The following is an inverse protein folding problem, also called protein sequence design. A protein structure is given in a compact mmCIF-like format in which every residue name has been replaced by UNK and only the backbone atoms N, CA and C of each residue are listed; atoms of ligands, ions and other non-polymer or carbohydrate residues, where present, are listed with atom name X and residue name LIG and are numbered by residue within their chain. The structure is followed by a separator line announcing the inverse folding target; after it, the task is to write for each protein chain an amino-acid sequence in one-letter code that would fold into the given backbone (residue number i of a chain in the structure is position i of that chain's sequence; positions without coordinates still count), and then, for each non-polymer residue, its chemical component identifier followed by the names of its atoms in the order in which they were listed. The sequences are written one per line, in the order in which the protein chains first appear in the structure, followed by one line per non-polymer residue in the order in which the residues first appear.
data_IF_398861869383
#
_entry.id   IF_398861869383
#
_cell.length_a   1.000
_cell.length_b   1.000
_cell.length_c   1.000
_cell.angle_alpha   90.00
_cell.angle_beta   90.00
_cell.angle_gamma   90.00
#
_symmetry.space_group_name_H-M   'P 1'
#
loop_
_entity.id
_entity.type
_entity.pdbx_description
1 polymer ?
#
# COMPACT_ATOMS: atom_id res chain seq x y z
N UNK A 1 -9.70 11.89 -10.53
CA UNK A 1 -8.67 10.75 -10.29
C UNK A 1 -8.94 9.10 -10.17
N UNK A 2 -9.67 9.00 -8.87
CA UNK A 2 -9.96 7.48 -8.59
C UNK A 2 -11.16 6.79 -9.56
N UNK A 3 -12.21 7.79 -9.85
CA UNK A 3 -12.96 7.18 -10.59
C UNK A 3 -12.78 7.22 -11.73
N UNK A 4 -12.06 7.00 -12.65
CA UNK A 4 -11.61 6.28 -14.16
C UNK A 4 -10.51 5.45 -13.92
N UNK A 5 -10.23 5.18 -12.94
CA UNK A 5 -9.76 3.39 -13.14
C UNK A 5 -11.13 2.61 -12.46
N UNK A 6 -11.05 2.04 -13.51
CA UNK A 6 -12.61 1.54 -13.71
C UNK A 6 -12.28 -0.41 -12.70
N UNK A 7 -13.26 -0.97 -12.06
CA UNK A 7 -13.56 -1.73 -11.41
C UNK A 7 -12.95 -3.33 -11.69
N UNK A 8 -11.89 -3.24 -12.60
CA UNK A 8 -11.31 -4.57 -13.47
C UNK A 8 -9.89 -4.24 -12.42
N UNK A 9 -9.35 -5.66 -11.88
CA UNK A 9 -8.40 -6.04 -10.98
C UNK A 9 -7.33 -4.48 -11.07
N UNK A 10 -6.58 -4.17 -12.83
CA UNK A 10 -5.64 -3.40 -12.88
C UNK A 10 -6.41 -2.18 -12.59
N UNK A 11 -7.43 -1.96 -12.86
CA UNK A 11 -7.99 -0.13 -11.94
C UNK A 11 -7.89 -0.29 -10.50
N UNK A 12 -8.45 -1.60 -9.81
CA UNK A 12 -8.28 -1.52 -8.27
C UNK A 12 -6.96 -1.34 -8.19
N UNK A 13 -5.77 -2.01 -8.73
CA UNK A 13 -4.49 -2.10 -8.06
C UNK A 13 -4.18 -0.78 -8.22
N UNK A 14 -4.20 -0.29 -9.53
CA UNK A 14 -3.96 1.60 -9.90
C UNK A 14 -4.67 2.05 -8.55
N UNK A 15 -5.66 2.23 -8.27
CA UNK A 15 -6.22 2.83 -7.10
C UNK A 15 -5.67 2.40 -5.81
N UNK A 16 -5.45 1.41 -5.36
CA UNK A 16 -4.86 0.66 -4.56
C UNK A 16 -3.33 1.48 -4.22
N UNK A 17 -2.53 1.12 -5.41
CA UNK A 17 -1.24 1.50 -5.22
C UNK A 17 -1.57 3.69 -4.87
N UNK A 18 -2.32 4.30 -5.59
CA UNK A 18 -2.35 5.55 -5.06
C UNK A 18 -2.46 6.05 -3.76
N UNK A 19 -3.38 5.11 -3.40
CA UNK A 19 -3.96 5.09 -1.79
C UNK A 19 -2.85 4.58 -1.06
N UNK A 20 -1.83 3.75 -1.33
CA UNK A 20 -0.91 3.18 -0.20
C UNK A 20 0.55 4.63 -0.33
N UNK A 21 0.43 4.92 -1.67
CA UNK A 21 1.64 6.17 -1.78
C UNK A 21 1.25 7.53 -0.65
N UNK A 22 -0.04 7.86 -0.90
CA UNK A 22 -0.81 9.29 -0.42
C UNK A 22 -0.93 8.41 0.90
N UNK A 23 -1.92 7.88 1.44
CA UNK A 23 -2.18 8.16 2.72
C UNK A 23 -1.46 7.07 3.57
N UNK A 24 -0.62 6.01 3.56
CA UNK A 24 0.27 5.34 3.94
C UNK A 24 1.88 5.96 4.00
N UNK A 25 1.49 6.77 3.20
CA UNK A 25 3.07 7.60 2.98
C UNK A 25 4.11 6.49 2.11
N UNK A 26 3.79 5.32 1.99
CA UNK A 26 5.10 4.58 1.35
C UNK A 26 5.93 4.91 0.09
N UNK A 27 6.91 4.31 0.16
CA UNK A 27 7.18 4.36 -1.05
C UNK A 27 6.98 4.00 -2.12
N UNK A 28 7.54 4.35 -3.21
CA UNK A 28 6.90 2.83 -4.27
C UNK A 28 7.40 1.71 -4.65
N UNK A 29 8.47 1.48 -4.13
CA UNK A 29 9.47 0.81 -3.92
C UNK A 29 9.06 -0.56 -2.59
N UNK A 30 8.46 0.19 -1.69
CA UNK A 30 7.88 -0.33 -0.45
C UNK A 30 6.34 -0.46 -0.87
N UNK A 31 5.66 0.08 -1.50
CA UNK A 31 4.28 -0.32 -1.88
C UNK A 31 4.08 -1.61 -2.60
N UNK A 32 5.26 -1.25 -3.95
CA UNK A 32 5.16 -2.75 -5.06
C UNK A 32 5.63 -3.95 -4.53
N UNK A 33 6.69 -3.88 -2.81
CA UNK A 33 7.02 -5.09 -2.36
C UNK A 33 5.83 -5.86 -1.20
N UNK A 34 4.63 -4.97 -1.66
CA UNK A 34 3.76 -5.42 -0.26
C UNK A 34 3.16 -6.90 -1.04
N UNK A 35 3.15 -7.73 0.13
CA UNK A 35 2.22 -9.08 -0.32
C UNK A 35 0.87 -8.68 0.77
N UNK A 36 0.00 -9.43 0.43
CA UNK A 36 -1.37 -9.82 1.02
C UNK A 36 -0.87 -10.21 2.72
N UNK A 37 0.07 -10.64 3.16
CA UNK A 37 0.24 -10.70 4.36
C UNK A 37 0.81 -9.61 4.77
N UNK A 38 1.13 -8.75 4.08
CA UNK A 38 1.36 -7.69 4.99
C UNK A 38 0.19 -6.34 5.36
N UNK A 39 -0.61 -6.59 4.57
CA UNK A 39 -2.03 -6.07 4.88
C UNK A 39 -3.00 -6.75 6.60
N UNK A 40 -3.10 -5.51 7.36
CA UNK A 40 -3.49 -6.08 8.91
C UNK A 40 -5.21 -5.32 8.72
N UNK A 41 -5.81 -6.08 7.98
CA UNK A 41 -7.44 -5.28 7.60
C UNK A 41 -8.21 -5.16 9.27
N UNK A 42 -7.56 -5.54 10.06
CA UNK A 42 -8.60 -5.68 10.97
C UNK A 42 -8.38 -4.45 12.00
N UNK A 43 -6.88 -4.17 11.85
CA UNK A 43 -6.04 -2.60 12.45
C UNK A 43 -5.95 -1.74 11.75
N UNK A 44 -6.59 -1.57 10.39
CA UNK A 44 -6.63 -0.90 8.87
C UNK A 44 -5.08 -0.56 9.37
N UNK A 45 -3.80 -1.36 8.58
CA UNK A 45 -2.17 -1.03 8.94
C UNK A 45 -1.63 -1.67 7.73
N UNK A 46 -0.86 -1.26 7.04
CA UNK A 46 0.43 -2.15 6.48
C UNK A 46 1.71 -2.33 7.18
N UNK A 47 1.86 -3.35 6.97
CA UNK A 47 3.24 -3.68 7.40
C UNK A 47 4.80 -3.36 6.27
N UNK A 48 5.33 -2.88 6.70
CA UNK A 48 6.43 -2.50 5.63
C UNK A 48 8.02 -3.19 6.35
N UNK A 49 7.74 -4.66 5.86
CA UNK A 49 9.11 -5.32 5.95
C UNK A 49 10.72 -4.39 6.15
N UNK A 50 11.08 -3.74 5.05
CA UNK A 50 12.39 -3.28 4.42
C UNK A 50 11.73 -1.65 4.17
N UNK A 51 11.80 -0.64 5.00
CA UNK A 51 11.88 0.75 4.90
C UNK A 51 13.08 1.04 4.86
N UNK A 52 13.17 2.61 5.19
CA UNK A 52 14.64 3.03 5.28
C UNK A 52 15.88 2.67 5.82
N UNK A 53 16.75 2.38 5.70
CA UNK A 53 18.07 1.59 6.05
C UNK A 53 17.34 0.17 6.57
N UNK A 54 16.27 -0.57 6.14
CA UNK A 54 16.43 -2.13 6.65
C UNK A 54 15.37 -1.86 7.83
N UNK A 55 14.71 -0.86 8.02
CA UNK A 55 13.23 -1.13 9.55
C UNK A 55 12.56 -1.31 8.72
N UNK A 56 12.20 -2.19 9.55
CA UNK A 56 10.65 -2.66 9.47
C UNK A 56 9.88 -1.66 10.43
N UNK A 57 8.70 -1.08 9.87
CA UNK A 57 7.55 -0.55 10.86
C UNK A 57 6.42 -0.83 9.61
N UNK A 58 5.12 -0.42 10.85
CA UNK A 58 3.43 -0.31 10.85
C UNK A 58 2.87 1.44 10.30
N UNK A 59 2.43 1.07 9.54
CA UNK A 59 1.37 2.18 8.98
C UNK A 59 0.06 2.07 8.79
N UNK A 60 -0.50 2.93 9.62
CA UNK A 60 -1.94 2.91 9.71
C UNK A 60 -2.34 3.43 8.21
N UNK A 61 -3.54 3.30 7.94
CA UNK A 61 -4.83 3.92 6.99
C UNK A 61 -5.66 4.47 7.56
#
# INVERSE_FOLDING_TARGET
MMRRAGDRPAGLRTRALIILLWRAGLRISEALALGESDLNPVRGSVLVRRGKGGRRREVGM
#
